data_IF_887913558772
#
_entry.id   IF_887913558772
#
_cell.length_a   1.000
_cell.length_b   1.000
_cell.length_c   1.000
_cell.angle_alpha   90.00
_cell.angle_beta   90.00
_cell.angle_gamma   90.00
#
_symmetry.space_group_name_H-M   'P 1'
#
loop_
_entity.id
_entity.type
_entity.pdbx_description
1 polymer ?
#
# COMPACT_ATOMS: atom_id res chain seq x y z
N UNK A 1 -19.14 -15.17 0.85
CA UNK A 1 -18.04 -15.61 1.61
C UNK A 1 -16.91 -14.62 1.57
N UNK A 2 -16.33 -14.64 0.05
CA UNK A 2 -15.07 -13.86 -0.39
C UNK A 2 -14.66 -12.65 -0.37
N UNK A 3 -15.46 -11.91 0.57
CA UNK A 3 -15.87 -10.21 0.58
C UNK A 3 -15.04 -10.08 1.70
N UNK A 4 -15.76 -11.04 2.58
CA UNK A 4 -14.95 -10.96 4.32
C UNK A 4 -13.53 -11.06 4.18
N UNK A 5 -12.76 -11.92 3.39
CA UNK A 5 -11.49 -12.27 3.00
C UNK A 5 -10.26 -11.29 2.42
N UNK A 6 -11.49 -10.64 1.51
CA UNK A 6 -11.02 -9.28 0.84
C UNK A 6 -10.96 -8.14 1.91
N UNK A 7 -12.00 -7.65 2.38
CA UNK A 7 -12.10 -6.71 3.88
C UNK A 7 -10.67 -7.12 4.61
N UNK A 8 -10.45 -8.55 4.96
CA UNK A 8 -9.30 -8.53 5.93
C UNK A 8 -8.22 -8.63 5.76
N UNK A 9 -7.91 -8.78 4.20
CA UNK A 9 -6.52 -8.60 3.22
C UNK A 9 -6.62 -7.87 2.52
N UNK A 10 -6.72 -6.39 2.59
CA UNK A 10 -6.19 -5.44 1.18
C UNK A 10 -4.77 -5.24 1.13
N UNK A 11 -4.66 -5.26 -0.55
CA UNK A 11 -3.22 -4.67 -0.68
C UNK A 11 -3.74 -3.89 -2.20
N UNK A 12 -3.19 -2.41 -1.63
CA UNK A 12 -3.03 -1.03 -2.25
C UNK A 12 -1.89 -0.56 -3.04
N UNK A 13 -1.40 -0.24 -3.99
CA UNK A 13 -0.31 0.08 -4.78
C UNK A 13 -0.71 1.54 -5.26
N UNK A 14 -0.08 2.60 -4.45
CA UNK A 14 -0.20 3.95 -4.55
C UNK A 14 1.48 4.55 -5.19
N UNK A 15 1.30 5.02 -6.38
CA UNK A 15 1.72 5.59 -7.42
C UNK A 15 2.44 7.26 -6.28
N UNK A 16 3.26 7.38 -5.74
CA UNK A 16 3.97 8.11 -5.13
C UNK A 16 5.11 9.36 -5.45
N UNK A 17 5.48 10.60 -5.10
CA UNK A 17 6.56 11.08 -5.48
C UNK A 17 7.16 11.67 -4.68
N UNK A 18 8.22 11.75 -4.01
CA UNK A 18 8.80 11.39 -2.63
C UNK A 18 9.41 13.14 -2.95
N UNK A 19 8.52 13.98 -1.97
CA UNK A 19 8.88 15.23 -1.53
C UNK A 19 10.31 16.13 -1.71
N UNK A 20 10.92 15.47 -1.42
CA UNK A 20 12.54 15.91 -0.80
C UNK A 20 13.31 15.62 -2.46
N UNK A 21 12.73 14.28 -3.11
CA UNK A 21 14.08 13.92 -4.20
C UNK A 21 13.25 14.05 -5.11
N UNK A 22 11.70 14.35 -5.36
CA UNK A 22 10.99 14.48 -6.78
C UNK A 22 10.87 12.67 -7.26
N UNK A 23 11.71 11.92 -7.08
CA UNK A 23 11.42 10.31 -7.30
C UNK A 23 10.14 10.15 -7.76
N UNK A 24 9.72 9.13 -8.69
CA UNK A 24 8.77 8.49 -8.63
C UNK A 24 8.89 6.92 -7.41
N UNK A 25 8.53 6.70 -6.75
CA UNK A 25 8.23 5.56 -5.83
C UNK A 25 6.89 4.69 -5.70
N UNK A 26 6.66 3.45 -5.44
CA UNK A 26 5.39 2.62 -5.42
C UNK A 26 5.40 2.33 -4.03
N UNK A 27 4.16 3.23 -3.38
CA UNK A 27 4.15 2.89 -2.14
C UNK A 27 3.30 1.57 -2.10
N UNK A 28 3.59 0.63 -1.41
CA UNK A 28 2.42 -0.75 -1.11
C UNK A 28 2.18 -0.84 0.19
N UNK A 29 1.16 -0.58 0.10
CA UNK A 29 -0.53 -0.53 1.21
C UNK A 29 -0.61 -2.07 1.85
N UNK A 30 -0.59 -2.66 2.62
CA UNK A 30 -1.06 -3.73 2.87
C UNK A 30 -1.98 -3.67 4.28
N UNK A 31 -3.30 -3.66 4.11
CA UNK A 31 -3.86 -4.08 5.34
C UNK A 31 -4.69 -4.89 5.96
N UNK A 32 -4.47 -5.40 7.12
CA UNK A 32 -5.60 -6.70 8.06
C UNK A 32 -5.81 -5.86 8.74
N UNK A 33 -7.26 -6.58 8.63
CA UNK A 33 -9.12 -6.30 9.50
C UNK A 33 -8.83 -5.01 9.76
N UNK A 34 -8.48 -3.79 8.51
CA UNK A 34 -8.98 -2.05 8.47
C UNK A 34 -7.78 -1.31 8.99
N UNK A 35 -6.66 -1.99 9.53
CA UNK A 35 -5.43 -1.66 10.18
C UNK A 35 -4.09 -1.46 8.94
N UNK A 36 -3.59 -0.24 9.00
CA UNK A 36 -2.49 -0.60 8.03
C UNK A 36 -1.30 -1.14 8.79
N UNK A 37 -0.85 -2.21 8.17
CA UNK A 37 0.13 -3.24 8.85
C UNK A 37 1.16 -2.69 8.52
N UNK A 38 1.49 -2.46 6.90
CA UNK A 38 2.83 -2.37 6.54
C UNK A 38 2.86 -1.60 5.31
N UNK A 39 3.85 -0.20 5.09
CA UNK A 39 3.95 0.26 3.76
C UNK A 39 5.06 0.02 3.40
N UNK A 40 5.59 -0.34 2.59
CA UNK A 40 6.70 -0.73 1.87
C UNK A 40 6.94 0.52 0.49
N UNK A 41 8.21 1.43 0.43
CA UNK A 41 8.45 1.93 -1.11
C UNK A 41 9.36 1.04 -1.87
N UNK A 42 9.30 1.14 -2.61
CA UNK A 42 9.89 0.54 -4.16
C UNK A 42 10.36 1.28 -4.92
N UNK A 43 11.40 2.06 -5.54
CA UNK A 43 12.06 2.69 -6.65
C UNK A 43 11.15 2.01 -8.11
N UNK A 44 11.08 2.89 -8.01
CA UNK A 44 10.25 2.67 -9.83
C UNK A 44 11.29 3.17 -11.10
#
# INVERSE_FOLDING_TARGET
MKKILQILFCHKEIKVIDPKTGKKEIANYQIILGVFFRISYRDS
#
